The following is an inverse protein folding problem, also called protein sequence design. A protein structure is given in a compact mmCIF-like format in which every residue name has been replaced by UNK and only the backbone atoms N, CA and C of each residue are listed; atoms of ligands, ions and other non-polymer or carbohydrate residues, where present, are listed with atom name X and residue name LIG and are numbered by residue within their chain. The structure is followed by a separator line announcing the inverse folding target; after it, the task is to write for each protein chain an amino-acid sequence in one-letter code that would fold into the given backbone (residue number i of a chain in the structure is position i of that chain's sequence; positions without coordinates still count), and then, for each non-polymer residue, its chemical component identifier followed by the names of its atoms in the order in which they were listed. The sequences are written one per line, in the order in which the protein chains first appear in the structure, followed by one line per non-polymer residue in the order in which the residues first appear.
data_IF_432714614583
#
_entry.id   IF_432714614583
#
_cell.length_a   1.000
_cell.length_b   1.000
_cell.length_c   1.000
_cell.angle_alpha   90.00
_cell.angle_beta   90.00
_cell.angle_gamma   90.00
#
_symmetry.space_group_name_H-M   'P 1'
#
loop_
_entity.id
_entity.type
_entity.pdbx_description
1 polymer ?
#
# COMPACT_ATOMS: atom_id res chain seq x y z
N UNK A 1 -18.85 11.73 8.43
CA UNK A 1 -17.83 11.57 9.51
C UNK A 1 -16.82 11.93 9.96
N UNK A 2 -16.08 12.98 10.39
CA UNK A 2 -15.13 13.69 10.83
C UNK A 2 -13.87 12.44 10.95
N UNK A 3 -12.84 12.12 10.40
CA UNK A 3 -12.07 10.96 10.20
C UNK A 3 -10.87 11.45 11.75
N UNK A 4 -11.23 10.71 12.84
CA UNK A 4 -10.38 10.51 14.07
C UNK A 4 -8.69 10.33 13.88
N UNK A 5 -7.65 11.29 14.44
CA UNK A 5 -6.74 11.00 14.75
C UNK A 5 -6.57 9.69 15.03
N UNK A 6 -5.43 8.89 13.82
CA UNK A 6 -5.03 8.01 14.17
C UNK A 6 -3.68 7.77 15.26
N UNK A 7 -3.22 6.68 15.77
CA UNK A 7 -2.21 6.30 16.77
C UNK A 7 -1.12 5.80 15.77
N UNK A 8 -0.08 6.19 15.57
CA UNK A 8 1.35 5.38 15.02
C UNK A 8 1.67 4.72 15.55
N UNK A 9 0.99 3.07 15.96
CA UNK A 9 1.04 1.73 16.33
C UNK A 9 0.57 0.67 15.95
N UNK A 10 1.49 -0.41 16.38
CA UNK A 10 0.36 -1.31 16.23
C UNK A 10 -0.71 -1.34 16.26
N UNK A 11 -1.93 -1.82 15.48
CA UNK A 11 -3.10 -2.17 15.53
C UNK A 11 -3.87 -3.58 16.53
N UNK A 12 -3.73 -3.49 17.26
CA UNK A 12 -4.20 -4.78 18.32
C UNK A 12 -5.00 -5.91 17.64
N UNK A 13 -6.58 -5.26 17.31
CA UNK A 13 -7.66 -5.81 16.78
C UNK A 13 -7.22 -6.06 14.94
N UNK A 14 -7.12 -7.30 15.16
CA UNK A 14 -6.93 -8.07 13.86
C UNK A 14 -7.92 -7.78 12.79
N UNK A 15 -9.26 -7.42 12.89
CA UNK A 15 -10.20 -7.25 11.98
C UNK A 15 -10.07 -5.65 11.70
N UNK A 16 -9.53 -4.76 12.65
CA UNK A 16 -9.53 -3.18 12.32
C UNK A 16 -8.00 -3.39 11.84
N UNK A 17 -7.04 -4.02 11.97
CA UNK A 17 -5.66 -4.18 11.59
C UNK A 17 -5.75 -4.44 9.87
N UNK A 18 -6.36 -5.67 9.47
CA UNK A 18 -6.72 -6.07 8.19
C UNK A 18 -7.51 -4.95 7.13
N UNK A 19 -8.53 -4.48 7.83
CA UNK A 19 -9.31 -3.11 7.07
C UNK A 19 -8.30 -2.32 6.74
N UNK A 20 -8.18 -1.63 7.86
CA UNK A 20 -7.03 -0.43 7.56
C UNK A 20 -5.53 -0.47 6.49
N UNK A 21 -4.79 -1.99 6.90
CA UNK A 21 -4.30 -2.60 5.54
C UNK A 21 -4.96 -2.45 4.29
N UNK A 22 -5.45 -3.20 4.13
CA UNK A 22 -6.69 -3.22 2.61
C UNK A 22 -6.56 -1.55 2.08
N UNK A 23 -7.35 -1.06 3.71
CA UNK A 23 -6.92 0.84 3.01
C UNK A 23 -6.27 1.46 2.41
N UNK A 24 -5.12 1.24 3.60
CA UNK A 24 -3.89 2.33 3.10
C UNK A 24 -2.75 2.06 2.70
N UNK A 25 -2.83 0.66 1.86
CA UNK A 25 -1.79 -0.18 0.51
C UNK A 25 -2.67 0.30 -0.39
N UNK A 26 -3.71 0.90 -0.91
CA UNK A 26 -4.49 1.19 -1.85
C UNK A 26 -4.06 2.78 -2.26
N UNK A 27 -4.09 3.64 -0.72
CA UNK A 27 -3.62 4.73 -0.65
C UNK A 27 -2.12 5.55 -1.01
N UNK A 28 -1.31 4.26 -0.79
CA UNK A 28 -0.23 4.33 -0.89
C UNK A 28 0.34 3.99 -2.09
N UNK A 29 -0.09 3.23 -2.73
CA UNK A 29 0.06 2.92 -4.27
C UNK A 29 -0.68 3.84 -5.33
N UNK A 30 -1.44 4.52 -4.61
CA UNK A 30 -2.01 6.24 -5.79
C UNK A 30 -0.77 7.29 -5.62
N UNK A 31 -0.30 7.28 -4.13
CA UNK A 31 0.73 8.16 -3.72
C UNK A 31 1.87 7.65 -4.79
N UNK A 32 2.48 6.61 -4.59
CA UNK A 32 3.52 6.60 -5.87
C UNK A 32 3.60 5.97 -6.88
N UNK A 33 2.79 5.73 -7.30
CA UNK A 33 2.06 6.14 -8.70
C UNK A 33 2.46 7.81 -9.26
N UNK A 34 1.29 8.52 -8.34
CA UNK A 34 1.26 10.23 -8.38
C UNK A 34 2.80 10.42 -8.72
N UNK A 35 3.88 10.32 -7.70
CA UNK A 35 5.12 10.56 -7.14
C UNK A 35 5.91 9.98 -8.33
N UNK A 36 5.18 8.81 -9.03
CA UNK A 36 6.48 8.40 -10.21
C UNK A 36 6.21 9.38 -11.54
N UNK A 37 4.80 9.60 -11.71
CA UNK A 37 4.16 10.74 -12.60
C UNK A 37 5.04 11.64 -12.70
N UNK A 38 4.95 12.70 -11.40
CA UNK A 38 5.32 13.83 -11.28
C UNK A 38 6.68 14.20 -11.88
N UNK A 39 7.55 13.03 -10.94
CA UNK A 39 8.84 13.52 -10.84
C UNK A 39 9.69 12.38 -12.18
N UNK A 40 9.10 11.47 -12.78
CA UNK A 40 9.58 10.86 -13.84
C UNK A 40 10.54 9.98 -13.43
N UNK A 41 10.39 9.02 -11.94
CA UNK A 41 11.31 8.28 -11.21
C UNK A 41 10.40 7.33 -11.33
N UNK A 42 11.43 5.96 -11.52
CA UNK A 42 11.04 4.64 -11.36
C UNK A 42 10.59 4.24 -9.63
N UNK A 43 9.68 4.18 -9.42
CA UNK A 43 8.84 3.18 -8.05
C UNK A 43 8.11 1.88 -8.10
N UNK A 44 8.32 1.41 -7.12
CA UNK A 44 7.61 0.15 -6.68
C UNK A 44 7.23 0.21 -5.38
N UNK A 45 6.23 -0.32 -4.95
CA UNK A 45 5.65 -0.99 -3.79
C UNK A 45 5.45 -2.71 -3.82
N UNK A 46 5.89 -3.32 -2.44
CA UNK A 46 5.47 -4.81 -2.48
C UNK A 46 5.28 -4.62 -0.59
N UNK A 47 4.19 -4.54 -1.22
CA UNK A 47 3.22 -4.85 0.54
C UNK A 47 2.81 -7.01 0.83
N UNK A 48 3.50 -7.28 1.79
CA UNK A 48 3.36 -8.36 2.67
C UNK A 48 2.00 -8.30 3.58
N UNK A 49 0.93 -8.76 3.57
CA UNK A 49 0.24 -9.01 5.14
C UNK A 49 0.30 -10.36 5.46
N UNK A 50 0.40 -11.13 6.31
CA UNK A 50 0.23 -12.55 7.20
C UNK A 50 -1.28 -12.85 6.76
N UNK A 51 -2.31 -12.68 6.88
CA UNK A 51 -3.47 -13.24 5.99
C UNK A 51 -3.76 -12.74 4.67
N UNK A 52 -3.06 -12.41 3.87
CA UNK A 52 -3.10 -12.82 2.54
C UNK A 52 -1.96 -13.90 1.56
N UNK A 53 -2.76 -14.10 0.60
CA UNK A 53 -1.65 -15.70 0.40
C UNK A 53 -0.69 -14.52 -0.84
N UNK A 54 -1.47 -13.55 -1.54
CA UNK A 54 -1.06 -13.11 -2.78
C UNK A 54 -0.24 -11.73 -2.41
N UNK A 55 1.03 -11.79 -3.01
CA UNK A 55 1.55 -10.16 -2.41
C UNK A 55 1.05 -9.58 -3.17
N UNK A 56 0.46 -7.72 -2.68
CA UNK A 56 0.38 -6.93 -3.42
C UNK A 56 1.74 -5.92 -4.09
N UNK A 57 1.67 -5.99 -5.01
CA UNK A 57 2.91 -5.66 -5.72
C UNK A 57 2.58 -4.42 -7.08
N UNK A 58 2.68 -3.16 -7.05
CA UNK A 58 2.86 -2.65 -8.14
C UNK A 58 3.88 -1.66 -8.19
N UNK A 59 4.51 -1.46 -9.55
CA UNK A 59 3.41 -1.95 -11.16
C UNK A 59 3.33 -3.19 -10.76
N UNK A 60 2.70 -4.04 -11.71
CA UNK A 60 2.56 -5.76 -11.67
C UNK A 60 4.05 -6.01 -12.25
N UNK A 61 4.16 -7.39 -11.56
CA UNK A 61 5.86 -7.74 -11.66
C UNK A 61 6.45 -8.11 -13.06
N UNK A 62 5.36 -7.92 -14.01
CA UNK A 62 6.17 -8.18 -15.57
C UNK A 62 6.67 -6.80 -15.81
N UNK A 63 5.92 -5.88 -15.14
CA UNK A 63 6.20 -3.96 -15.47
C UNK A 63 7.49 -3.71 -14.45
N UNK A 64 7.54 -4.57 -13.58
CA UNK A 64 8.60 -4.43 -12.85
C UNK A 64 10.31 -4.96 -13.48
N UNK A 65 9.99 -5.73 -14.06
CA UNK A 65 11.40 -6.64 -14.71
C UNK A 65 11.61 -5.39 -16.36
N UNK A 66 10.30 -5.07 -16.78
CA UNK A 66 11.06 -4.24 -17.73
C UNK A 66 11.39 -2.89 -17.83
N UNK A 67 11.50 -2.22 -16.47
CA UNK A 67 12.49 -1.08 -16.04
C UNK A 67 14.24 -1.34 -16.71
#
# INVERSE_FOLDING_TARGET
MTRKKVKLAWIENDNTRAISLRKRRVGLVKKVRELSILCDIKACTIVFSPNEAELMVWPSVERLVAF
#
